data_IF_229391553156
#
_entry.id   IF_229391553156
#
_cell.length_a   1.000
_cell.length_b   1.000
_cell.length_c   1.000
_cell.angle_alpha   90.00
_cell.angle_beta   90.00
_cell.angle_gamma   90.00
#
_symmetry.space_group_name_H-M   'P 1'
#
loop_
_entity.id
_entity.type
_entity.pdbx_description
1 polymer ?
#
# COMPACT_ATOMS: atom_id res chain seq x y z
N UNK A 1 -19.04 -18.49 3.32
CA UNK A 1 -18.60 -18.31 1.94
C UNK A 1 -16.88 -17.84 2.33
N UNK A 2 -15.69 -18.30 2.15
CA UNK A 2 -14.28 -18.58 2.04
C UNK A 2 -13.88 -16.89 2.88
N UNK A 3 -14.66 -16.09 2.24
CA UNK A 3 -13.75 -14.54 2.52
C UNK A 3 -14.50 -14.36 3.94
N UNK A 4 -15.22 -15.14 4.29
CA UNK A 4 -16.05 -14.47 5.65
C UNK A 4 -15.02 -15.75 7.00
N UNK A 5 -14.74 -17.03 6.64
CA UNK A 5 -13.70 -17.74 7.03
C UNK A 5 -12.33 -16.85 7.34
N UNK A 6 -11.91 -15.95 6.40
CA UNK A 6 -10.82 -15.48 6.44
C UNK A 6 -11.35 -14.08 7.59
N UNK A 7 -12.18 -13.12 7.14
CA UNK A 7 -12.33 -12.16 8.40
C UNK A 7 -12.55 -12.57 9.39
N UNK A 8 -13.10 -14.33 9.83
CA UNK A 8 -13.14 -14.09 11.14
C UNK A 8 -12.24 -14.47 11.92
N UNK A 9 -11.21 -15.37 10.87
CA UNK A 9 -9.78 -15.97 11.56
C UNK A 9 -8.74 -14.55 11.83
N UNK A 10 -9.10 -13.12 11.21
CA UNK A 10 -8.45 -12.23 11.41
C UNK A 10 -9.18 -11.50 12.65
N UNK A 11 -10.32 -11.06 12.58
CA UNK A 11 -11.60 -10.46 13.69
C UNK A 11 -11.11 -11.24 14.72
N UNK A 12 -10.78 -12.38 14.98
CA UNK A 12 -11.00 -13.06 16.34
C UNK A 12 -9.79 -13.38 17.19
N UNK A 13 -8.95 -12.84 15.90
CA UNK A 13 -7.16 -12.80 16.67
C UNK A 13 -6.15 -11.80 16.41
N UNK A 14 -6.93 -10.88 16.29
CA UNK A 14 -6.31 -9.00 15.97
C UNK A 14 -4.92 -9.33 16.90
N UNK A 15 -5.48 -9.51 18.29
CA UNK A 15 -4.46 -9.28 19.35
C UNK A 15 -3.17 -10.14 18.77
N UNK A 16 -3.09 -10.93 17.78
CA UNK A 16 -1.64 -11.80 17.81
C UNK A 16 -0.93 -10.99 16.32
N UNK A 17 -1.74 -9.47 16.15
CA UNK A 17 -1.00 -8.36 14.49
C UNK A 17 -0.37 -7.73 15.79
N UNK A 18 0.90 -7.39 15.12
CA UNK A 18 0.98 -5.77 15.50
C UNK A 18 -0.10 -4.88 15.21
N UNK A 19 0.17 -3.42 16.08
CA UNK A 19 -0.57 -2.55 15.63
C UNK A 19 -1.04 -2.00 14.40
N UNK A 20 0.40 -1.80 13.20
CA UNK A 20 0.38 -1.58 12.12
C UNK A 20 -0.45 -2.74 11.05
N UNK A 21 -0.26 -3.58 11.49
CA UNK A 21 -0.99 -4.93 10.80
C UNK A 21 -2.35 -5.00 11.10
N UNK A 22 -3.21 -4.43 12.38
CA UNK A 22 -3.94 -4.52 12.66
C UNK A 22 -4.98 -3.19 11.96
N UNK A 23 -4.23 -2.27 12.03
CA UNK A 23 -4.71 -0.87 11.10
C UNK A 23 -4.94 -1.23 10.09
N UNK A 24 -3.74 -1.83 9.29
CA UNK A 24 -3.58 -2.63 7.66
C UNK A 24 -4.95 -3.18 7.18
N UNK A 25 -5.17 -4.49 8.11
CA UNK A 25 -6.20 -5.17 8.10
C UNK A 25 -7.58 -4.45 8.15
N UNK A 26 -8.10 -3.61 9.35
CA UNK A 26 -9.29 -3.22 9.55
C UNK A 26 -10.08 -1.80 8.91
N UNK A 27 -8.55 -1.34 8.27
CA UNK A 27 -8.72 -0.29 7.55
C UNK A 27 -9.50 -0.27 6.38
N UNK A 28 -8.57 -1.68 5.67
CA UNK A 28 -8.96 -2.09 3.86
C UNK A 28 -10.20 -3.04 4.52
N UNK A 29 -10.47 -3.39 5.25
CA UNK A 29 -11.74 -4.08 5.48
C UNK A 29 -13.36 -3.48 5.62
N UNK A 30 -12.85 -2.22 6.55
CA UNK A 30 -13.74 -1.17 6.59
C UNK A 30 -14.41 -0.15 5.15
N UNK A 31 -12.99 -0.27 4.28
CA UNK A 31 -13.14 0.52 3.11
C UNK A 31 -13.92 -0.11 1.86
N UNK A 32 -14.27 -1.67 2.41
CA UNK A 32 -14.80 -2.35 1.37
C UNK A 32 -16.35 -3.07 2.11
N UNK A 33 -15.96 -3.24 3.50
CA UNK A 33 -17.32 -3.64 3.85
C UNK A 33 -18.39 -2.36 4.93
N UNK A 34 -17.97 -1.43 4.94
CA UNK A 34 -18.71 -0.55 5.62
C UNK A 34 -18.68 -0.74 7.19
N UNK A 35 -18.33 -1.38 7.23
CA UNK A 35 -19.03 -2.65 8.77
C UNK A 35 -18.01 -1.12 10.19
N UNK A 36 -19.20 -0.51 10.75
CA UNK A 36 -19.22 0.51 11.55
C UNK A 36 -18.13 -0.01 12.84
N UNK A 37 -18.64 -1.40 13.53
CA UNK A 37 -17.78 -1.75 14.22
C UNK A 37 -16.01 -1.95 14.00
N UNK A 38 -15.58 -1.97 12.90
CA UNK A 38 -14.19 -1.58 13.11
C UNK A 38 -14.27 -0.31 13.54
N UNK A 39 -14.55 1.00 13.52
CA UNK A 39 -14.47 2.43 13.68
C UNK A 39 -13.47 2.49 15.31
N UNK A 40 -14.48 2.05 15.98
CA UNK A 40 -13.55 2.12 17.97
C UNK A 40 -12.33 1.23 17.79
N UNK A 41 -12.16 0.26 17.20
CA UNK A 41 -11.18 -0.85 16.95
C UNK A 41 -9.73 0.27 16.15
N UNK A 42 -10.26 0.48 15.27
CA UNK A 42 -9.24 1.58 14.38
C UNK A 42 -9.05 2.97 15.08
N UNK A 43 -9.82 3.73 15.55
CA UNK A 43 -9.22 4.62 17.01
C UNK A 43 -8.79 4.32 17.71
N UNK A 44 -8.81 3.36 18.51
CA UNK A 44 -7.91 2.67 19.69
C UNK A 44 -6.52 2.62 18.97
N UNK A 45 -6.45 1.73 18.00
CA UNK A 45 -5.02 1.71 17.31
C UNK A 45 -4.30 3.04 16.80
N UNK A 46 -5.21 4.20 16.39
CA UNK A 46 -4.86 4.49 15.61
C UNK A 46 -4.17 5.36 17.30
N UNK A 47 -4.78 5.39 18.48
CA UNK A 47 -3.92 6.65 19.80
C UNK A 47 -3.23 6.34 19.95
N UNK A 48 -2.33 5.03 19.83
CA UNK A 48 -1.83 3.67 20.24
C UNK A 48 -0.42 4.27 19.35
N UNK A 49 -0.75 4.48 18.20
CA UNK A 49 0.40 4.56 17.21
C UNK A 49 0.69 6.41 16.88
N UNK A 50 -0.29 6.80 17.53
CA UNK A 50 -0.49 8.81 17.68
C UNK A 50 1.28 9.54 18.19
N UNK A 51 1.73 8.66 19.13
CA UNK A 51 3.28 8.74 19.99
C UNK A 51 4.12 9.06 18.67
N UNK A 52 4.21 7.97 17.62
CA UNK A 52 5.23 7.57 16.50
C UNK A 52 5.11 8.89 15.53
N UNK A 53 3.33 8.85 15.42
CA UNK A 53 3.05 9.66 14.32
C UNK A 53 3.98 11.27 14.51
N UNK A 54 3.14 11.52 15.78
CA UNK A 54 4.13 12.69 16.47
C UNK A 54 5.74 12.61 16.23
N UNK A 55 6.48 11.68 16.78
CA UNK A 55 7.93 12.06 16.56
C UNK A 55 8.05 11.76 15.12
N UNK A 56 7.47 11.44 14.30
CA UNK A 56 8.21 11.22 12.40
C UNK A 56 7.52 12.98 11.97
N UNK A 57 6.54 13.11 12.50
CA UNK A 57 6.09 14.97 11.74
C UNK A 57 6.64 15.94 12.34
N UNK A 58 7.22 15.73 13.93
CA UNK A 58 7.62 16.99 13.85
C UNK A 58 9.11 17.02 14.06
N UNK A 59 9.65 15.87 13.11
CA UNK A 59 11.07 15.90 13.09
C UNK A 59 11.38 17.40 11.97
N UNK A 60 10.12 17.44 11.24
CA UNK A 60 10.43 18.29 10.30
C UNK A 60 10.33 20.08 10.15
N UNK A 61 10.30 20.22 11.80
CA UNK A 61 10.97 21.24 12.29
C UNK A 61 12.18 21.79 12.22
N UNK A 62 13.38 20.42 11.89
CA UNK A 62 14.53 20.90 11.77
C UNK A 62 15.24 19.60 10.56
N UNK A 63 16.08 19.99 10.04
CA UNK A 63 16.69 18.99 8.84
C UNK A 63 17.61 18.04 10.27
N UNK A 64 18.04 18.72 11.30
CA UNK A 64 19.02 18.02 11.97
C UNK A 64 18.07 16.68 12.55
N UNK A 65 16.84 16.82 12.87
CA UNK A 65 16.06 15.83 13.53
C UNK A 65 15.54 14.72 12.73
N UNK A 66 15.37 15.59 10.82
CA UNK A 66 15.38 14.18 10.03
C UNK A 66 16.39 13.15 9.88
N UNK A 67 17.38 14.17 9.92
CA UNK A 67 19.12 13.55 9.85
C UNK A 67 18.92 12.30 10.98
N UNK A 68 18.57 12.33 11.96
CA UNK A 68 18.62 11.54 13.01
C UNK A 68 17.73 10.50 12.99
N UNK A 69 16.81 10.99 12.88
CA UNK A 69 15.57 9.75 12.40
C UNK A 69 15.69 8.68 11.26
N UNK A 70 16.46 9.71 10.21
CA UNK A 70 16.90 8.85 9.17
C UNK A 70 17.93 7.75 9.46
N UNK A 71 19.15 8.00 10.41
CA UNK A 71 20.21 7.51 10.56
C UNK A 71 19.42 6.25 11.42
N UNK A 72 18.66 6.22 12.46
CA UNK A 72 17.76 5.40 12.89
C UNK A 72 17.27 4.18 12.44
N UNK A 73 16.41 4.73 11.15
CA UNK A 73 15.68 4.22 10.05
C UNK A 73 16.96 3.45 9.30
N UNK A 74 17.73 3.69 9.19
CA UNK A 74 18.74 2.95 8.30
C UNK A 74 19.51 1.77 8.87
N UNK A 75 19.69 2.23 10.53
CA UNK A 75 20.00 0.84 11.31
C UNK A 75 19.44 -0.12 11.64
N UNK A 76 18.02 0.05 11.61
CA UNK A 76 16.92 -0.97 11.82
C UNK A 76 16.57 -1.87 10.80
N UNK A 77 16.81 -0.79 9.25
CA UNK A 77 16.16 -1.64 8.02
C UNK A 77 16.82 -2.83 7.70
N UNK A 78 15.69 -3.84 7.54
CA UNK A 78 16.37 -5.36 7.99
C UNK A 78 16.43 -5.46 5.81
N UNK A 79 17.12 -6.64 5.31
CA UNK A 79 17.76 -7.12 4.16
C UNK A 79 17.61 -8.20 3.99
N UNK A 80 16.27 -9.46 3.89
CA UNK A 80 16.02 -10.89 3.93
C UNK A 80 16.31 -11.07 2.12
N UNK A 81 16.52 -9.96 1.32
CA UNK A 81 16.80 -10.22 0.17
C UNK A 81 17.31 -9.19 -0.88
N UNK A 82 17.58 -9.59 -1.97
CA UNK A 82 18.09 -9.01 -3.15
C UNK A 82 17.63 -7.72 -3.15
N UNK A 83 16.22 -7.27 -3.62
CA UNK A 83 15.49 -6.04 -3.46
C UNK A 83 15.96 -5.31 -2.60
N UNK A 84 15.49 -5.67 -1.19
CA UNK A 84 15.54 -4.86 -0.26
C UNK A 84 17.55 -4.42 -0.11
N UNK A 85 18.38 -4.92 -0.62
CA UNK A 85 19.95 -4.94 -0.17
C UNK A 85 19.75 -3.45 -1.56
N UNK A 86 19.15 -3.34 -2.35
CA UNK A 86 19.21 -2.80 -3.51
C UNK A 86 18.48 -1.21 -2.62
N UNK A 87 17.63 -1.54 -1.91
CA UNK A 87 17.19 -0.38 -1.65
C UNK A 87 17.74 0.55 -0.80
N UNK A 88 18.03 -0.24 0.17
CA UNK A 88 19.25 0.49 1.06
C UNK A 88 20.49 0.82 0.60
N UNK A 89 20.90 0.57 -0.83
CA UNK A 89 22.27 1.43 -0.91
C UNK A 89 21.67 2.62 -1.57
N UNK A 90 20.60 3.03 -1.82
CA UNK A 90 19.75 3.80 -2.52
C UNK A 90 19.59 4.79 -1.04
N UNK A 91 18.98 4.43 -0.27
CA UNK A 91 18.87 5.02 1.44
C UNK A 91 20.24 5.58 1.64
N UNK A 92 20.95 4.76 2.14
CA UNK A 92 22.63 5.14 2.32
C UNK A 92 22.85 6.67 1.27
N UNK A 93 23.01 6.87 0.32
CA UNK A 93 23.12 7.69 -0.11
C UNK A 93 21.67 8.89 -0.23
N UNK A 94 20.72 8.33 0.43
CA UNK A 94 19.13 9.16 0.26
C UNK A 94 18.40 9.11 1.67
N UNK A 95 19.67 9.29 2.91
CA UNK A 95 18.98 8.67 4.39
C UNK A 95 17.43 9.46 4.42
N UNK A 96 17.12 10.76 4.14
CA UNK A 96 15.66 11.29 4.38
C UNK A 96 14.80 10.62 3.80
N UNK A 97 14.69 9.64 2.67
CA UNK A 97 13.58 9.27 1.93
C UNK A 97 12.87 8.52 2.96
N UNK A 98 13.33 8.05 3.70
CA UNK A 98 12.72 7.43 4.37
C UNK A 98 12.08 7.62 5.66
N UNK A 99 12.56 8.79 6.41
CA UNK A 99 11.23 10.02 6.48
C UNK A 99 10.74 10.48 6.10
N UNK A 100 11.00 10.63 4.80
CA UNK A 100 9.54 11.11 4.42
C UNK A 100 8.63 10.24 3.60
N UNK A 101 8.90 9.04 3.26
CA UNK A 101 8.08 8.29 3.05
C UNK A 101 6.78 7.62 4.23
N UNK A 102 7.50 7.78 5.55
CA UNK A 102 6.58 7.23 6.61
C UNK A 102 6.10 8.30 7.39
N UNK A 103 6.70 9.87 6.88
CA UNK A 103 5.58 11.07 6.91
C UNK A 103 4.61 10.96 6.26
N UNK A 104 4.86 10.93 4.56
CA UNK A 104 3.68 10.82 3.58
C UNK A 104 2.58 9.60 3.95
N UNK A 105 2.91 8.77 4.21
CA UNK A 105 2.10 7.62 4.82
C UNK A 105 0.92 7.64 6.15
N UNK A 106 1.81 8.58 7.47
CA UNK A 106 1.01 8.96 8.08
C UNK A 106 0.28 10.03 8.58
N UNK A 107 0.84 11.10 7.59
CA UNK A 107 -0.51 12.12 7.17
C UNK A 107 -1.41 11.52 6.53
N UNK A 108 -1.70 10.62 5.17
CA UNK A 108 -2.09 9.40 4.51
C UNK A 108 -3.46 9.04 5.57
N UNK A 109 -2.67 8.87 6.52
CA UNK A 109 -3.89 7.97 7.63
C UNK A 109 -4.43 9.01 8.32
N UNK A 110 -3.52 10.32 8.94
CA UNK A 110 -4.34 11.10 9.60
C UNK A 110 -5.80 11.79 8.91
N UNK A 111 -5.57 12.63 7.58
CA UNK A 111 -5.78 12.69 7.07
C UNK A 111 -7.12 12.16 6.54
N UNK A 112 -7.48 10.67 5.82
CA UNK A 112 -8.23 10.20 6.14
C UNK A 112 -8.82 9.72 6.76
N UNK A 113 -8.50 9.51 8.15
CA UNK A 113 -8.91 9.52 9.12
C UNK A 113 -9.87 10.80 9.85
N UNK A 114 -9.75 11.86 9.15
CA UNK A 114 -10.01 13.31 9.39
C UNK A 114 -9.96 14.12 11.08
N UNK A 115 -8.43 13.56 10.86
CA UNK A 115 -7.33 13.75 12.14
C UNK A 115 -6.68 15.28 11.76
N UNK A 116 -6.59 15.48 10.65
CA UNK A 116 -5.58 16.50 10.13
C UNK A 116 -5.63 17.90 11.21
N UNK A 117 -6.81 18.07 11.46
CA UNK A 117 -7.34 19.58 12.54
C UNK A 117 -7.62 19.51 13.77
N UNK A 118 -7.42 17.80 14.41
CA UNK A 118 -7.50 17.32 15.64
C UNK A 118 -6.40 18.32 17.02
N UNK A 119 -7.05 18.26 17.84
CA UNK A 119 -6.30 19.48 18.85
C UNK A 119 -4.64 18.46 19.42
N UNK A 120 -4.30 17.26 18.70
CA UNK A 120 -3.64 16.05 19.15
C UNK A 120 -2.86 15.96 18.04
N UNK A 121 -2.98 17.01 17.17
CA UNK A 121 -1.75 16.51 15.81
C UNK A 121 -1.05 17.30 15.12
N UNK A 122 -2.68 18.27 14.54
CA UNK A 122 -2.52 19.81 14.19
C UNK A 122 -1.02 20.39 13.58
N UNK A 123 -0.68 20.97 14.64
CA UNK A 123 0.43 21.22 14.71
C UNK A 123 1.65 20.50 13.57
N UNK A 124 2.02 19.41 14.44
CA UNK A 124 3.02 18.62 13.89
C UNK A 124 2.72 18.04 11.79
N UNK A 125 1.22 18.27 11.86
CA UNK A 125 1.07 17.80 10.60
C UNK A 125 1.16 19.75 9.86
N UNK A 126 1.08 20.36 9.97
CA UNK A 126 1.62 21.64 9.06
C UNK A 126 2.45 21.58 9.43
N UNK A 127 3.68 21.58 10.22
CA UNK A 127 4.85 21.55 9.93
C UNK A 127 5.43 21.03 8.97
N UNK A 128 5.46 19.41 9.26
CA UNK A 128 5.49 18.98 7.73
C UNK A 128 4.73 18.97 6.29
N UNK A 129 3.60 19.49 6.50
CA UNK A 129 3.31 19.78 5.42
C UNK A 129 3.77 20.50 4.42
N UNK A 130 3.87 21.68 5.44
CA UNK A 130 4.44 23.27 4.68
C UNK A 130 5.84 22.81 4.47
N UNK A 131 6.69 21.87 5.16
CA UNK A 131 8.19 21.42 5.12
C UNK A 131 7.96 20.72 3.54
N UNK A 132 7.21 19.40 3.31
CA UNK A 132 7.21 19.03 1.81
C UNK A 132 6.90 19.64 0.93
N UNK A 133 5.70 20.26 0.92
CA UNK A 133 5.44 21.80 -0.43
C UNK A 133 6.91 22.41 -0.55
N UNK A 134 7.70 22.97 0.74
CA UNK A 134 8.57 24.20 0.27
C UNK A 134 9.80 23.64 0.13
N UNK A 135 10.10 22.14 0.01
CA UNK A 135 10.97 21.31 -0.21
C UNK A 135 11.03 20.54 -1.75
N UNK A 136 9.52 20.69 -2.13
CA UNK A 136 9.29 19.52 -3.38
C UNK A 136 9.76 18.05 -2.54
N UNK A 137 9.51 17.39 -1.94
CA UNK A 137 9.65 16.58 -1.57
C UNK A 137 9.78 14.83 -3.04
N UNK A 138 8.55 15.13 -3.81
CA UNK A 138 8.26 14.56 -4.99
C UNK A 138 9.29 13.86 -5.95
N UNK A 139 10.42 15.20 -6.19
CA UNK A 139 11.41 15.31 -6.56
C UNK A 139 12.48 13.93 -6.72
N UNK A 140 12.50 13.19 -4.95
CA UNK A 140 13.20 12.10 -4.58
C UNK A 140 12.12 10.98 -4.87
N UNK A 141 11.22 11.00 -4.88
CA UNK A 141 10.37 9.89 -5.58
C UNK A 141 10.12 9.99 -7.48
N UNK A 142 10.33 10.52 -7.76
CA UNK A 142 10.37 10.68 -9.01
C UNK A 142 11.94 10.26 -9.51
N UNK A 143 12.66 10.20 -8.60
CA UNK A 143 14.48 9.98 -9.20
C UNK A 143 14.15 8.50 -9.84
N UNK A 144 14.50 8.30 -10.91
CA UNK A 144 14.67 7.50 -11.67
C UNK A 144 15.49 6.15 -10.87
N UNK A 145 16.43 6.28 -10.09
CA UNK A 145 17.53 6.05 -9.53
C UNK A 145 16.13 4.85 -8.23
N UNK A 146 15.79 5.73 -7.74
CA UNK A 146 14.62 5.23 -6.75
C UNK A 146 13.39 4.54 -6.81
N UNK A 147 12.57 4.78 -7.67
CA UNK A 147 11.28 4.16 -8.23
C UNK A 147 11.53 2.84 -9.24
N UNK A 148 13.21 2.85 -10.15
CA UNK A 148 13.45 1.28 -10.65
C UNK A 148 13.88 0.11 -9.14
N UNK A 149 14.52 0.58 -7.72
CA UNK A 149 14.19 -0.43 -7.13
C UNK A 149 13.23 0.02 -5.68
N UNK A 150 12.58 0.79 -5.96
CA UNK A 150 11.40 0.73 -4.96
C UNK A 150 10.26 1.25 -5.61
N UNK A 151 9.53 0.24 -7.15
CA UNK A 151 8.49 1.05 -7.59
C UNK A 151 7.09 1.19 -6.87
N UNK A 152 6.92 0.42 -5.75
CA UNK A 152 5.31 0.44 -5.45
C UNK A 152 5.68 1.10 -4.48
N UNK A 153 6.77 1.33 -3.73
CA UNK A 153 6.74 2.88 -3.13
C UNK A 153 6.75 4.09 -3.35
N UNK A 154 7.33 4.22 -4.35
CA UNK A 154 6.83 5.40 -5.17
C UNK A 154 5.58 5.95 -5.67
N UNK A 155 4.81 4.78 -6.41
CA UNK A 155 3.92 5.53 -6.80
C UNK A 155 2.73 5.32 -5.47
N UNK A 156 3.08 4.45 -3.92
CA UNK A 156 2.05 4.73 -3.45
C UNK A 156 2.42 6.31 -2.85
N UNK A 157 3.74 6.86 -2.35
CA UNK A 157 3.92 8.11 -1.83
C UNK A 157 3.53 9.17 -2.93
N UNK A 158 3.83 9.03 -4.38
CA UNK A 158 2.97 9.90 -4.86
C UNK A 158 1.84 10.23 -5.14
N UNK A 159 1.14 9.39 -4.88
CA UNK A 159 -0.48 9.09 -4.57
C UNK A 159 -0.68 9.66 -3.23
N UNK A 160 0.01 9.16 -1.99
CA UNK A 160 -0.47 9.95 -0.57
C UNK A 160 -0.07 11.59 -1.03
N UNK A 161 1.11 12.02 -1.24
CA UNK A 161 1.08 13.75 -1.57
C UNK A 161 0.14 14.34 -2.66
N UNK A 162 -0.56 13.70 -3.47
CA UNK A 162 -1.81 13.75 -4.37
C UNK A 162 -2.84 14.08 -3.68
N UNK A 163 -3.40 13.04 -2.44
CA UNK A 163 -4.53 13.21 -1.55
C UNK A 163 -4.05 13.91 -0.45
N UNK A 164 -2.83 14.32 -0.10
CA UNK A 164 -2.51 15.29 0.92
C UNK A 164 -3.04 16.68 -0.05
N UNK A 165 -3.12 16.93 -1.38
CA UNK A 165 -3.03 18.44 -1.56
C UNK A 165 -1.40 18.99 -1.64
N UNK A 166 -0.43 18.26 -1.69
CA UNK A 166 1.17 18.56 -1.28
C UNK A 166 1.70 19.10 -3.16
N UNK A 167 1.18 18.05 -3.89
CA UNK A 167 1.71 17.77 -5.42
C UNK A 167 0.98 16.91 -5.89
N UNK A 168 0.07 17.39 -7.33
CA UNK A 168 -0.38 16.71 -8.09
C UNK A 168 0.70 15.93 -9.29
N UNK A 169 1.61 15.06 -9.08
CA UNK A 169 2.67 14.05 -10.03
C UNK A 169 1.98 12.97 -10.65
N UNK A 170 0.41 12.46 -10.40
CA UNK A 170 0.02 11.15 -10.77
C UNK A 170 -0.03 11.15 -12.11
N UNK A 171 0.17 11.90 -13.03
CA UNK A 171 -0.11 11.74 -14.66
C UNK A 171 1.47 11.61 -15.14
N UNK A 172 2.45 12.07 -14.54
CA UNK A 172 3.73 12.34 -14.92
C UNK A 172 4.24 11.02 -14.15
N UNK A 173 4.08 10.47 -13.26
CA UNK A 173 4.15 9.04 -12.78
C UNK A 173 3.59 8.17 -13.38
N UNK A 174 2.13 8.28 -13.65
CA UNK A 174 1.61 7.20 -14.91
C UNK A 174 2.30 7.08 -16.09
N UNK A 175 2.62 8.48 -16.61
CA UNK A 175 3.78 8.61 -18.29
C UNK A 175 5.20 7.57 -18.12
N UNK A 176 6.00 7.82 -17.29
CA UNK A 176 6.98 7.36 -16.54
C UNK A 176 7.03 6.00 -16.66
N UNK A 177 5.82 5.22 -15.93
CA UNK A 177 5.94 3.85 -15.54
C UNK A 177 5.41 3.12 -16.82
N UNK A 178 4.28 3.74 -17.55
CA UNK A 178 3.95 3.14 -18.46
C UNK A 178 5.46 3.19 -19.84
N UNK A 179 5.81 4.46 -19.96
CA UNK A 179 7.12 4.23 -20.81
C UNK A 179 8.05 3.33 -20.70
N UNK A 180 8.46 3.36 -19.20
CA UNK A 180 10.00 2.36 -19.00
C UNK A 180 8.96 1.11 -18.70
N UNK A 181 7.92 0.81 -17.47
CA UNK A 181 8.02 -0.76 -17.48
C UNK A 181 7.57 -1.36 -18.63
N UNK A 182 6.75 -0.72 -19.63
CA UNK A 182 6.22 -1.48 -20.54
C UNK A 182 7.49 -1.75 -21.59
N UNK A 183 8.48 -0.89 -21.81
CA UNK A 183 9.66 -0.56 -22.52
C UNK A 183 10.77 -1.95 -22.34
N UNK A 184 10.85 -2.11 -20.94
CA UNK A 184 11.77 -2.82 -20.42
C UNK A 184 11.49 -4.61 -20.47
N UNK A 185 12.54 -5.36 -21.15
CA UNK A 185 12.95 -6.35 -20.91
C UNK A 185 13.38 -6.65 -19.89
N UNK A 186 13.07 -7.45 -18.83
CA UNK A 186 13.69 -7.66 -17.19
C UNK A 186 14.60 -8.45 -17.71
N UNK A 187 16.31 -8.29 -17.24
CA UNK A 187 16.98 -8.78 -16.99
C UNK A 187 16.72 -10.24 -16.04
N UNK A 188 16.06 -9.79 -15.36
CA UNK A 188 15.71 -10.86 -13.70
C UNK A 188 14.80 -11.22 -13.50
N UNK A 189 14.28 -11.92 -12.81
CA UNK A 189 13.12 -12.56 -12.32
C UNK A 189 12.45 -11.26 -10.86
N UNK A 190 13.33 -10.78 -10.41
CA UNK A 190 12.96 -9.56 -9.08
C UNK A 190 12.85 -8.15 -10.19
N UNK A 191 12.96 -8.09 -11.28
CA UNK A 191 12.62 -7.01 -11.70
C UNK A 191 11.62 -6.72 -12.58
N UNK A 192 10.98 -8.25 -12.77
CA UNK A 192 10.05 -8.82 -13.87
C UNK A 192 8.51 -8.42 -12.88
N UNK A 193 9.38 -8.91 -10.88
CA UNK A 193 7.84 -8.65 -9.72
C UNK A 193 7.77 -7.30 -9.58
N UNK A 194 8.58 -6.40 -9.73
CA UNK A 194 9.16 -5.26 -9.53
C UNK A 194 8.28 -4.25 -10.46
N UNK A 195 8.06 -5.13 -11.55
CA UNK A 195 6.96 -4.29 -12.61
C UNK A 195 5.37 -4.72 -12.17
N UNK A 196 5.51 -6.00 -12.09
CA UNK A 196 4.02 -6.19 -11.61
C UNK A 196 3.37 -4.97 -10.30
N UNK A 197 3.91 -5.49 -9.36
CA UNK A 197 3.84 -4.72 -8.25
C UNK A 197 3.52 -2.83 -8.62
N UNK A 198 4.38 -2.51 -9.24
CA UNK A 198 4.75 -1.16 -9.87
C UNK A 198 2.70 -0.93 -10.68
N UNK A 199 2.62 -1.80 -11.52
CA UNK A 199 1.26 -1.49 -12.21
C UNK A 199 0.18 -2.23 -11.59
N UNK A 200 -0.01 -2.13 -10.35
CA UNK A 200 -0.57 -2.93 -9.19
C UNK A 200 -1.05 -1.69 -8.17
N UNK A 201 0.15 -0.96 -7.78
CA UNK A 201 0.22 0.19 -7.19
C UNK A 201 -0.19 1.34 -7.73
N UNK A 202 0.11 1.65 -8.73
CA UNK A 202 -0.53 3.02 -9.78
C UNK A 202 -2.03 2.86 -9.76
N UNK A 203 -2.69 1.43 -9.90
CA UNK A 203 -4.04 1.43 -9.83
C UNK A 203 -4.99 1.74 -8.58
N UNK A 204 -3.98 0.67 -7.65
CA UNK A 204 -4.57 0.82 -6.33
C UNK A 204 -4.26 2.43 -5.49
N UNK A 205 -2.84 2.93 -6.11
CA UNK A 205 -2.95 4.48 -5.27
C UNK A 205 -3.91 5.29 -6.37
N UNK A 206 -4.39 5.20 -7.33
CA UNK A 206 -5.37 5.96 -8.01
C UNK A 206 -6.47 6.31 -6.98
N UNK A 207 -7.05 4.76 -6.89
CA UNK A 207 -8.16 4.61 -6.01
C UNK A 207 -8.25 5.39 -4.67
N UNK A 208 -7.24 6.06 -4.58
CA UNK A 208 -7.03 6.59 -3.00
C UNK A 208 -6.95 5.34 -1.75
N UNK A 209 -6.51 4.15 -2.50
CA UNK A 209 -6.46 2.51 -1.68
C UNK A 209 -7.89 2.83 -0.80
N UNK A 210 -8.73 2.33 -2.31
CA UNK A 210 -9.82 1.67 -1.88
C UNK A 210 -11.06 2.78 -1.53
N UNK A 211 -10.89 4.09 -1.43
CA UNK A 211 -12.01 4.64 -1.56
C UNK A 211 -12.65 5.45 -2.30
N UNK A 212 -12.39 5.14 -3.69
CA UNK A 212 -12.89 5.33 -4.93
C UNK A 212 -12.77 4.60 -6.18
N UNK A 213 -13.63 4.37 -6.80
CA UNK A 213 -13.32 3.75 -8.21
C UNK A 213 -12.76 4.30 -9.14
N UNK A 214 -11.97 3.79 -10.29
CA UNK A 214 -10.98 4.08 -10.89
C UNK A 214 -11.44 4.47 -12.62
N UNK A 215 -11.24 5.01 -13.39
CA UNK A 215 -11.30 5.39 -14.62
C UNK A 215 -10.66 4.13 -15.38
N UNK A 216 -10.87 3.35 -16.29
CA UNK A 216 -10.27 2.24 -16.96
C UNK A 216 -9.38 3.22 -17.89
N UNK A 217 -9.78 3.71 -18.40
CA UNK A 217 -9.34 4.61 -20.06
C UNK A 217 -7.68 4.72 -19.36
N UNK A 218 -7.81 5.33 -18.08
CA UNK A 218 -6.27 5.29 -17.80
C UNK A 218 -5.20 4.33 -17.48
N UNK A 219 -5.61 3.57 -17.72
CA UNK A 219 -4.75 1.85 -17.09
C UNK A 219 -5.36 0.69 -18.10
N UNK A 220 -5.84 1.13 -19.94
CA UNK A 220 -5.53 -0.42 -20.27
C UNK A 220 -4.71 -0.76 -20.45
N UNK A 221 -3.87 0.05 -20.54
CA UNK A 221 -2.06 -0.54 -20.85
C UNK A 221 -1.67 -1.50 -19.82
N UNK A 222 -1.98 -1.27 -18.83
CA UNK A 222 -1.81 -2.37 -17.57
C UNK A 222 -2.44 -3.42 -17.90
N UNK A 223 -3.58 -3.55 -18.06
CA UNK A 223 -4.96 -4.15 -17.84
C UNK A 223 -4.72 -5.27 -18.81
N UNK A 224 -4.30 -4.86 -20.70
CA UNK A 224 -3.59 -5.41 -21.55
C UNK A 224 -2.71 -6.64 -21.23
N UNK A 225 -1.48 -5.74 -20.26
CA UNK A 225 -0.20 -6.00 -20.56
C UNK A 225 -0.52 -7.33 -18.82
N UNK A 226 -1.71 -7.30 -18.45
CA UNK A 226 -2.09 -8.11 -17.26
C UNK A 226 -2.47 -9.84 -17.97
N UNK A 227 -3.35 -9.23 -18.89
CA UNK A 227 -4.10 -10.12 -19.88
C UNK A 227 -3.03 -11.38 -20.78
N UNK A 228 -1.97 -10.47 -21.50
CA UNK A 228 -1.58 -11.41 -22.01
C UNK A 228 -0.34 -11.70 -21.14
N UNK A 229 0.08 -11.79 -20.39
CA UNK A 229 1.19 -12.19 -19.45
C UNK A 229 0.18 -12.99 -18.34
N UNK A 230 -0.98 -13.56 -17.89
CA UNK A 230 -1.58 -13.67 -17.02
C UNK A 230 -0.84 -15.21 -16.55
N UNK A 231 -1.26 -16.27 -17.49
CA UNK A 231 -0.15 -17.79 -16.92
C UNK A 231 0.94 -17.10 -16.22
N UNK A 232 2.09 -16.51 -17.44
CA UNK A 232 3.46 -16.21 -16.58
C UNK A 232 3.35 -15.42 -15.29
N UNK A 233 2.36 -14.56 -15.04
CA UNK A 233 1.91 -14.01 -13.90
C UNK A 233 1.59 -15.11 -12.58
N UNK A 234 1.14 -16.20 -12.81
CA UNK A 234 0.26 -17.03 -12.33
C UNK A 234 1.19 -18.46 -11.67
N UNK A 235 2.17 -18.52 -12.42
CA UNK A 235 3.52 -19.19 -12.66
C UNK A 235 4.70 -18.53 -11.32
N UNK A 236 4.74 -17.42 -11.41
CA UNK A 236 6.27 -16.31 -10.92
C UNK A 236 5.69 -15.45 -9.76
N UNK A 237 4.29 -15.32 -9.51
CA UNK A 237 4.26 -13.86 -8.79
C UNK A 237 3.52 -14.82 -7.30
N UNK A 238 3.92 -14.16 -6.15
CA UNK A 238 3.14 -14.30 -4.94
C UNK A 238 1.86 -14.52 -5.16
N UNK A 239 0.96 -14.81 -4.38
CA UNK A 239 -0.86 -15.23 -4.47
C UNK A 239 -1.37 -13.94 -3.99
N UNK A 240 -0.53 -13.13 -3.09
CA UNK A 240 -1.13 -11.69 -3.02
C UNK A 240 -0.80 -10.69 -4.22
N UNK A 241 0.40 -11.03 -4.78
CA UNK A 241 0.33 -9.90 -6.34
C UNK A 241 -0.98 -10.26 -7.15
N UNK A 242 -1.29 -11.60 -7.48
CA UNK A 242 -2.43 -12.27 -8.25
C UNK A 242 -3.37 -11.39 -7.64
N UNK A 243 -3.36 -11.52 -6.60
CA UNK A 243 -4.66 -11.05 -5.64
C UNK A 243 -4.89 -9.45 -6.30
N UNK A 244 -3.65 -8.64 -5.55
CA UNK A 244 -4.15 -7.20 -6.19
C UNK A 244 -4.42 -6.84 -7.63
N UNK A 245 -3.61 -7.37 -8.95
CA UNK A 245 -4.13 -7.85 -9.83
C UNK A 245 -6.02 -7.72 -9.70
N UNK A 246 -6.61 -9.06 -9.21
CA UNK A 246 -8.05 -9.09 -9.19
C UNK A 246 -8.42 -7.70 -8.22
N UNK A 247 -8.02 -6.85 -7.19
CA UNK A 247 -8.43 -5.79 -6.60
C UNK A 247 -8.35 -4.84 -7.56
N UNK A 248 -7.00 -4.60 -9.13
CA UNK A 248 -7.40 -3.55 -9.76
C UNK A 248 -8.84 -3.60 -10.95
N UNK A 249 -8.97 -4.86 -11.15
CA UNK A 249 -9.93 -5.03 -11.96
C UNK A 249 -11.63 -4.87 -11.60
N UNK A 250 -11.32 -4.85 -9.83
CA UNK A 250 -12.53 -4.50 -9.17
C UNK A 250 -12.64 -3.29 -8.93
N UNK A 251 -11.63 -2.59 -8.75
CA UNK A 251 -11.33 -0.75 -8.83
C UNK A 251 -11.62 -0.06 -9.92
N UNK A 252 -11.92 -0.75 -11.16
CA UNK A 252 -12.25 -0.09 -12.29
C UNK A 252 -14.16 -0.76 -12.63
N UNK A 253 -14.49 -1.51 -11.96
CA UNK A 253 -15.97 -1.99 -12.25
C UNK A 253 -15.73 -3.04 -12.82
N UNK A 254 -15.10 -3.98 -13.50
CA UNK A 254 -14.74 -5.23 -13.92
C UNK A 254 -14.90 -6.27 -12.82
N UNK A 255 -15.28 -6.18 -11.87
CA UNK A 255 -15.91 -7.32 -10.58
C UNK A 255 -15.97 -8.68 -11.50
N UNK A 256 -16.66 -8.89 -12.36
CA UNK A 256 -17.50 -10.17 -12.67
C UNK A 256 -16.58 -10.08 -14.12
N UNK A 257 -15.54 -10.01 -14.43
CA UNK A 257 -14.58 -10.15 -15.60
C UNK A 257 -13.99 -11.81 -15.41
N UNK A 258 -13.79 -12.60 -16.46
CA UNK A 258 -13.11 -13.83 -16.14
C UNK A 258 -11.95 -13.90 -15.86
N UNK A 259 -10.86 -12.81 -16.14
CA UNK A 259 -9.80 -12.42 -14.97
C UNK A 259 -9.91 -12.21 -13.80
N UNK A 260 -11.17 -12.15 -12.65
CA UNK A 260 -11.29 -11.96 -11.64
C UNK A 260 -11.62 -12.75 -11.22
N UNK A 261 -12.49 -13.76 -11.80
CA UNK A 261 -13.02 -15.08 -11.55
C UNK A 261 -11.86 -16.16 -11.42
N UNK A 262 -10.83 -16.10 -12.48
CA UNK A 262 -9.62 -17.00 -12.25
C UNK A 262 -8.73 -16.71 -11.39
N UNK A 263 -8.76 -15.23 -11.00
CA UNK A 263 -7.81 -15.24 -9.92
C UNK A 263 -8.92 -15.66 -8.34
N UNK A 264 -10.20 -15.22 -8.43
CA UNK A 264 -10.42 -15.72 -7.39
C UNK A 264 -10.79 -17.43 -6.67
N UNK A 265 -10.65 -18.45 -8.11
CA UNK A 265 -10.52 -19.92 -8.00
C UNK A 265 -8.85 -19.83 -7.53
N UNK A 266 -7.65 -19.36 -7.91
CA UNK A 266 -6.42 -19.34 -7.55
C UNK A 266 -6.52 -19.19 -6.16
N UNK A 267 -6.91 -18.26 -5.20
CA UNK A 267 -7.30 -17.73 -3.56
C UNK A 267 -8.20 -18.72 -3.08
N UNK A 268 -9.40 -19.47 -4.09
CA UNK A 268 -9.91 -20.24 -2.89
C UNK A 268 -9.25 -21.83 -3.24
N UNK A 269 -8.04 -22.20 -3.76
CA UNK A 269 -7.66 -22.98 -3.89
C UNK A 269 -6.62 -23.00 -2.98
N UNK A 270 -6.17 -21.78 -2.66
CA UNK A 270 -4.66 -21.70 -1.65
C UNK A 270 -5.81 -21.53 -0.01
N UNK A 271 -6.56 -21.68 -0.03
CA UNK A 271 -7.20 -21.70 1.22
C UNK A 271 -7.09 -22.72 2.24
N UNK A 272 -6.74 -22.91 3.11
CA UNK A 272 -6.09 -23.88 4.45
C UNK A 272 -7.24 -23.54 5.73
N UNK A 273 -7.85 -24.68 5.22
CA UNK A 273 -9.53 -24.53 5.82
C UNK A 273 -9.59 -24.57 7.47
N UNK A 274 -7.75 -25.57 7.63
CA UNK A 274 -7.64 -25.74 9.23
C UNK A 274 -7.22 -24.57 10.02
N UNK A 275 -6.31 -23.49 9.00
CA UNK A 275 -5.57 -22.47 9.16
C UNK A 275 -7.04 -21.20 9.57
N UNK A 276 -7.87 -21.39 8.72
CA UNK A 276 -8.88 -20.26 7.91
C UNK A 276 -8.68 -19.31 7.58
N UNK A 277 -7.44 -19.02 6.95
CA UNK A 277 -6.95 -18.12 6.45
C UNK A 277 -5.36 -18.44 4.58
N UNK A 278 -5.06 -18.07 4.13
CA UNK A 278 -3.91 -18.58 3.22
C UNK A 278 -2.48 -18.29 3.32
N UNK A 279 -1.76 -19.33 3.93
CA UNK A 279 -1.11 -19.27 4.69
C UNK A 279 0.58 -18.59 3.32
N UNK A 280 1.05 -17.70 4.45
CA UNK A 280 2.32 -17.23 3.70
C UNK A 280 3.24 -18.39 3.42
N UNK A 281 3.43 -18.50 2.55
CA UNK A 281 4.90 -19.77 1.77
C UNK A 281 6.15 -19.88 2.76
N UNK A 282 6.43 -18.71 3.07
CA UNK A 282 8.02 -18.79 4.05
C UNK A 282 7.48 -18.72 5.24
N UNK A 283 6.59 -17.38 5.95
CA UNK A 283 6.16 -17.41 7.09
C UNK A 283 4.53 -17.75 7.38
N UNK A 284 4.39 -19.24 7.19
CA UNK A 284 2.66 -19.42 7.53
C UNK A 284 1.93 -19.44 8.88
N UNK A 285 2.41 -18.01 9.63
CA UNK A 285 1.73 -17.48 10.62
C UNK A 285 0.33 -16.52 10.20
N UNK A 286 -0.74 -16.33 11.62
CA UNK A 286 -1.60 -15.75 11.19
C UNK A 286 -0.86 -14.04 10.96
N UNK A 287 -0.04 -13.92 11.21
CA UNK A 287 0.65 -12.38 11.21
C UNK A 287 1.16 -12.05 9.90
N UNK A 288 2.06 -13.42 9.58
CA UNK A 288 3.21 -13.46 8.83
C UNK A 288 2.51 -13.33 7.32
N UNK A 289 0.97 -13.81 7.34
CA UNK A 289 0.28 -13.65 6.13
C UNK A 289 -1.22 -12.95 5.78
N UNK A 290 -0.76 -11.17 6.81
CA UNK A 290 -2.13 -10.66 6.69
C UNK A 290 -2.32 -9.82 5.30
N UNK A 291 -1.32 -9.59 4.96
CA UNK A 291 -1.54 -8.49 3.69
C UNK A 291 -1.96 -9.58 2.57
N UNK A 292 -1.65 -10.84 2.56
CA UNK A 292 -2.28 -11.43 1.43
C UNK A 292 -3.43 -12.31 1.64
N UNK A 293 -4.00 -12.51 2.53
CA UNK A 293 -5.39 -12.45 3.17
C UNK A 293 -6.84 -11.11 3.17
N UNK A 294 -5.55 -9.89 3.45
CA UNK A 294 -6.76 -8.83 3.19
C UNK A 294 -7.13 -8.18 1.63
N UNK A 295 -5.77 -9.03 1.18
CA UNK A 295 -6.01 -9.09 -0.62
C UNK A 295 -7.26 -10.17 -0.74
N UNK A 296 -7.21 -11.45 -0.17
CA UNK A 296 -7.98 -12.13 -0.71
C UNK A 296 -9.51 -11.74 -0.03
N UNK A 297 -9.69 -11.24 0.67
CA UNK A 297 -10.69 -10.80 1.29
C UNK A 297 -11.19 -9.71 0.35
N UNK A 298 -10.91 -9.08 0.23
CA UNK A 298 -11.24 -7.55 -1.16
C UNK A 298 -11.60 -8.80 -2.50
N UNK A 299 -11.02 -9.32 -2.92
CA UNK A 299 -11.14 -10.06 -4.18
C UNK A 299 -11.98 -11.50 -3.85
N UNK A 300 -12.46 -11.57 -3.55
CA UNK A 300 -13.53 -12.89 -2.83
C UNK A 300 -14.99 -12.06 -2.85
N UNK A 301 -14.72 -10.76 -1.86
CA UNK A 301 -15.89 -10.11 -1.89
C UNK A 301 -16.83 -9.13 -2.66
N UNK A 302 -18.23 -9.43 -3.46
CA UNK A 302 -18.44 -8.55 -3.99
C UNK A 302 -18.14 -7.00 -3.48
N UNK A 303 -17.61 -5.87 -4.22
CA UNK A 303 -17.50 -4.55 -4.31
C UNK A 303 -18.61 -3.48 -4.86
N UNK A 304 -19.63 -3.75 -4.12
CA UNK A 304 -20.75 -2.32 -4.45
C UNK A 304 -20.30 -1.55 -4.74
N UNK A 305 -19.62 -0.99 -3.44
CA UNK A 305 -19.35 0.22 -3.17
C UNK A 305 -17.99 0.17 -2.22
N UNK A 306 -17.43 1.43 -2.25
CA UNK A 306 -16.45 1.74 -1.60
C UNK A 306 -16.76 2.80 -0.66
N UNK A 307 -15.85 2.99 0.91
CA UNK A 307 -16.01 3.46 2.08
C UNK A 307 -14.88 4.36 2.00
N UNK A 308 -15.24 5.56 2.21
CA UNK A 308 -14.23 6.29 2.43
C UNK A 308 -14.04 6.86 3.87
N UNK A 309 -12.10 6.97 4.48
CA UNK A 309 -11.96 7.01 6.01
C UNK A 309 -11.81 5.59 6.28
N UNK A 310 -11.84 4.92 7.46
CA UNK A 310 -13.49 5.91 8.26
C UNK A 310 -12.97 7.14 8.86
N UNK A 311 -14.08 8.02 9.45
CA UNK A 311 -13.69 9.15 10.38
C UNK A 311 -13.80 8.62 11.80
N UNK A 312 -12.77 9.23 12.36
CA UNK A 312 -13.03 8.87 13.72
C UNK A 312 -12.94 10.24 14.79
N UNK A 313 -13.76 9.70 16.08
CA UNK A 313 -14.50 10.56 16.89
C UNK A 313 -13.44 11.57 17.65
#
# INVERSE_FOLDING_TARGET
MIADAIANSYENNLEKLSLRRRLHFLVRSYRITGKKEYIPLINSIYRQLLPRFKKVLSAFSSNKKIVELSKEAIVNYKQPNLRRVRRLAYYRENPEVMVYGEAALYMFFIKSFGMENSKEISEEYKVAKSYMEKNNIAKFFLDKKYWTVNPSECANIINFLSFLGIVDEKDRLNKLFCEYWLSITPSEPSIWLDKIYALNHLIIGESNYYQNFVDEKRFDWAFKYFEENFDSIVDNASIDSIGEIGICYKLVRRGSSNMVKRIQDLLIEKFDEKLGFIPNDNIPTLAGSEHRNVVALIVLKDIKRLHKGPKLP
#
